data_IF_898080908367
#
_entry.id   IF_898080908367
#
_cell.length_a   1.000
_cell.length_b   1.000
_cell.length_c   1.000
_cell.angle_alpha   90.00
_cell.angle_beta   90.00
_cell.angle_gamma   90.00
#
_symmetry.space_group_name_H-M   'P 1'
#
loop_
_entity.id
_entity.type
_entity.pdbx_description
1 polymer ?
#
# COMPACT_ATOMS: atom_id res chain seq x y z
N UNK A 1 -13.69 -17.53 -1.56
CA UNK A 1 -13.73 -15.99 -1.46
C UNK A 1 -12.28 -15.51 -2.12
N UNK A 2 -12.78 -14.58 -3.01
CA UNK A 2 -11.50 -13.67 -3.33
C UNK A 2 -10.66 -13.06 -2.13
N UNK A 3 -9.60 -13.29 -1.64
CA UNK A 3 -8.73 -13.13 -0.30
C UNK A 3 -8.26 -11.58 -1.04
N UNK A 4 -8.84 -10.46 -0.36
CA UNK A 4 -8.55 -9.44 -0.49
C UNK A 4 -7.00 -8.88 -0.39
N UNK A 5 -6.67 -7.89 -1.93
CA UNK A 5 -5.08 -7.87 -2.07
C UNK A 5 -4.54 -7.36 -0.57
N UNK A 6 -4.88 -6.10 0.44
CA UNK A 6 -5.08 -5.18 1.52
C UNK A 6 -4.37 -6.89 2.19
N UNK A 7 -5.63 -7.73 2.20
CA UNK A 7 -4.96 -8.84 3.47
C UNK A 7 -3.87 -9.49 3.32
N UNK A 8 -3.73 -10.23 1.87
CA UNK A 8 -1.98 -10.37 1.16
C UNK A 8 -1.21 -9.78 1.88
N UNK A 9 -1.39 -8.04 1.33
CA UNK A 9 -0.64 -7.37 2.18
C UNK A 9 -0.06 -6.88 3.40
N UNK A 10 -1.13 -7.42 4.04
CA UNK A 10 -1.18 -6.87 5.50
C UNK A 10 -0.38 -8.41 6.04
N UNK A 11 -0.31 -9.68 5.58
CA UNK A 11 0.29 -10.96 6.15
C UNK A 11 1.86 -10.89 6.19
N UNK A 12 2.02 -10.24 4.99
CA UNK A 12 3.15 -10.13 4.19
C UNK A 12 4.47 -8.91 4.98
N UNK A 13 3.44 -7.80 4.59
CA UNK A 13 4.03 -6.38 4.76
C UNK A 13 3.74 -5.80 6.34
N UNK A 14 2.74 -6.32 6.77
CA UNK A 14 2.50 -5.71 8.38
C UNK A 14 3.39 -5.19 9.01
N UNK A 15 3.17 -3.90 9.62
CA UNK A 15 3.89 -3.16 10.10
C UNK A 15 5.34 -2.68 9.47
N UNK A 16 5.10 -2.26 7.69
CA UNK A 16 6.36 -1.70 6.79
C UNK A 16 5.59 -0.45 5.92
N UNK A 17 6.13 -0.04 5.66
CA UNK A 17 6.42 0.83 4.62
C UNK A 17 6.48 -0.07 3.17
N UNK A 18 5.28 0.09 2.31
CA UNK A 18 5.40 -0.52 1.08
C UNK A 18 5.01 0.77 -0.10
N UNK A 19 6.22 0.90 -1.05
CA UNK A 19 6.08 1.33 -2.56
C UNK A 19 5.76 -0.17 -3.29
N UNK A 20 4.50 0.45 -4.09
CA UNK A 20 3.61 -0.26 -5.26
C UNK A 20 3.47 0.35 -6.72
N UNK A 21 3.51 -0.13 -7.27
CA UNK A 21 2.74 -0.01 -8.52
C UNK A 21 1.02 0.96 -8.22
N UNK A 22 0.49 1.74 -9.03
CA UNK A 22 -0.66 2.71 -8.74
C UNK A 22 -1.60 1.51 -8.88
N UNK A 23 -1.33 0.15 -9.64
CA UNK A 23 -2.56 -0.38 -9.17
C UNK A 23 -2.35 -1.87 -8.35
N UNK A 24 -1.32 -1.57 -7.56
CA UNK A 24 -0.84 -2.34 -6.03
C UNK A 24 -0.91 -3.90 -6.56
N UNK A 25 -0.04 -4.28 -7.96
CA UNK A 25 0.06 -5.27 -8.10
C UNK A 25 1.73 -5.96 -7.85
N UNK A 26 2.83 -4.90 -8.24
CA UNK A 26 3.42 -4.93 -8.17
C UNK A 26 4.36 -4.53 -7.09
N UNK A 27 5.32 -4.77 -6.37
CA UNK A 27 6.00 -4.40 -4.83
C UNK A 27 7.29 -4.46 -5.25
N UNK A 28 7.37 -2.69 -5.35
CA UNK A 28 8.95 -2.49 -5.80
C UNK A 28 10.28 -2.68 -4.55
N UNK A 29 9.23 -2.06 -3.23
CA UNK A 29 10.29 -2.15 -2.15
C UNK A 29 9.43 -2.04 -1.09
N UNK A 30 9.64 -2.64 0.28
CA UNK A 30 9.47 -2.61 1.69
C UNK A 30 10.38 -2.55 2.96
N UNK A 31 9.78 -1.56 4.16
CA UNK A 31 10.80 -1.29 4.95
C UNK A 31 9.85 -0.96 6.28
N UNK A 32 10.15 -0.65 7.26
CA UNK A 32 10.06 -0.65 8.48
C UNK A 32 9.86 1.34 8.55
N UNK A 33 11.26 2.16 7.86
CA UNK A 33 11.22 3.10 7.73
C UNK A 33 10.85 3.75 6.38
N UNK A 34 10.46 5.17 6.02
CA UNK A 34 10.28 5.33 4.75
C UNK A 34 11.50 5.91 4.14
N UNK A 35 12.55 6.40 4.96
CA UNK A 35 13.67 6.83 4.07
C UNK A 35 14.55 5.46 3.43
N UNK A 36 14.34 4.37 3.83
CA UNK A 36 14.60 3.01 2.89
C UNK A 36 13.90 2.67 1.79
N UNK A 37 12.38 2.94 2.07
CA UNK A 37 11.93 2.87 0.67
C UNK A 37 12.47 3.78 -0.77
N UNK A 38 12.74 5.14 -0.11
CA UNK A 38 13.31 5.85 -1.16
C UNK A 38 14.86 5.54 -1.93
N UNK A 39 15.59 5.46 -0.62
CA UNK A 39 16.51 4.74 -0.94
C UNK A 39 16.31 3.67 -2.12
N UNK A 40 15.99 2.23 -1.62
CA UNK A 40 15.16 1.02 -2.66
C UNK A 40 15.65 1.96 -3.98
N UNK A 41 14.11 2.69 -3.96
CA UNK A 41 13.32 3.26 -5.44
C UNK A 41 14.44 4.02 -6.21
N UNK A 42 15.17 4.91 -5.58
CA UNK A 42 16.58 5.15 -6.20
C UNK A 42 17.76 4.46 -7.03
N UNK A 43 18.02 3.06 -6.00
CA UNK A 43 18.81 2.50 -6.35
C UNK A 43 18.18 1.30 -7.17
N UNK A 44 17.02 1.20 -7.19
CA UNK A 44 16.22 0.75 -8.60
C UNK A 44 16.25 1.50 -9.64
N UNK A 45 16.33 2.07 -9.90
CA UNK A 45 15.90 3.43 -10.75
C UNK A 45 14.52 3.72 -11.38
N UNK A 46 13.60 3.33 -10.16
CA UNK A 46 12.16 3.12 -10.62
C UNK A 46 11.86 4.60 -9.94
N UNK A 47 11.24 4.92 -10.77
CA UNK A 47 10.69 6.84 -11.09
C UNK A 47 9.58 6.59 -9.86
N UNK A 48 9.61 7.62 -8.67
CA UNK A 48 8.59 8.10 -7.92
C UNK A 48 6.99 8.47 -8.35
N UNK A 49 6.81 8.79 -9.88
CA UNK A 49 5.92 9.17 -10.15
C UNK A 49 4.63 8.23 -10.34
N UNK A 50 5.38 6.64 -10.73
CA UNK A 50 5.06 5.92 -11.21
C UNK A 50 4.32 4.82 -9.72
N UNK A 51 4.51 5.46 -8.41
CA UNK A 51 4.49 4.73 -7.86
C UNK A 51 3.84 5.13 -6.12
N UNK A 52 3.25 4.58 -6.02
CA UNK A 52 2.17 4.82 -4.27
C UNK A 52 3.16 4.31 -3.30
N UNK A 53 3.47 5.18 -2.27
CA UNK A 53 4.09 4.76 -0.81
C UNK A 53 3.37 4.81 -0.44
N UNK A 54 2.67 3.31 0.95
CA UNK A 54 1.98 3.56 1.82
C UNK A 54 2.46 2.59 3.31
N UNK A 55 1.82 3.44 4.47
CA UNK A 55 2.66 2.32 5.31
C UNK A 55 1.10 1.37 5.34
N UNK A 56 1.64 0.20 5.85
CA UNK A 56 0.69 -1.49 5.96
C UNK A 56 0.46 -1.49 7.73
N UNK A 57 -0.48 -1.13 8.04
CA UNK A 57 -0.89 -1.70 9.23
C UNK A 57 -0.41 -3.18 9.62
N UNK A 58 -0.15 -3.52 10.74
CA UNK A 58 0.52 -5.02 11.42
C UNK A 58 -1.10 -5.50 11.72
N UNK A 59 -1.58 -4.52 12.54
CA UNK A 59 -3.01 -4.75 12.81
C UNK A 59 -3.95 -3.40 13.07
N UNK A 60 -5.53 -3.71 12.86
CA UNK A 60 -5.75 -2.94 12.58
C UNK A 60 -7.31 -3.07 11.75
N UNK A 61 -8.34 -2.82 12.62
CA UNK A 61 -9.68 -2.42 12.07
C UNK A 61 -9.40 -1.63 10.45
N UNK A 62 -10.16 -2.04 9.46
CA UNK A 62 -10.05 -1.59 8.34
C UNK A 62 -11.46 -0.33 8.64
N UNK A 63 -11.05 1.07 9.07
CA UNK A 63 -12.74 1.87 9.07
C UNK A 63 -12.69 2.92 7.84
N UNK A 64 -13.31 1.42 6.32
CA UNK A 64 -13.88 2.43 5.67
C UNK A 64 -15.13 3.29 5.73
N UNK A 65 -14.49 4.61 5.77
CA UNK A 65 -15.45 5.96 5.62
C UNK A 65 -16.26 5.72 4.08
N UNK A 66 -17.20 4.89 4.09
CA UNK A 66 -18.14 5.01 2.49
C UNK A 66 -19.27 6.05 2.93
N UNK A 67 -19.16 7.48 2.28
CA UNK A 67 -20.09 8.29 1.97
C UNK A 67 -21.31 7.96 0.78
N UNK A 68 -21.92 6.90 1.66
CA UNK A 68 -23.45 6.40 0.71
C UNK A 68 -23.65 8.33 0.52
N UNK A 69 -24.02 8.35 -0.88
CA UNK A 69 -24.40 9.16 -1.76
C UNK A 69 -26.20 8.77 -1.31
N UNK A 70 -26.84 9.20 -1.14
CA UNK A 70 -28.14 8.69 -1.59
C UNK A 70 -28.49 9.56 -2.57
N UNK A 71 -28.61 8.90 -3.78
CA UNK A 71 -29.43 9.85 -4.76
C UNK A 71 -30.89 9.46 -4.48
N UNK A 72 -31.77 10.64 -4.08
CA UNK A 72 -33.17 10.57 -3.89
C UNK A 72 -33.91 11.07 -5.40
N UNK A 73 -34.73 10.64 -5.90
CA UNK A 73 -35.81 10.69 -6.74
C UNK A 73 -36.41 11.68 -6.43
#
# INVERSE_FOLDING_TARGET
MKTSIYLKLQKKFGGQWVASSQDGKIIYASSKEVDNIFKSLKEKKISPQKTVIGFIDKYGQVSAYVSLSIQTD
#
